data_IF_644703549978
#
_entry.id   IF_644703549978
#
_cell.length_a   1.000
_cell.length_b   1.000
_cell.length_c   1.000
_cell.angle_alpha   90.00
_cell.angle_beta   90.00
_cell.angle_gamma   90.00
#
_symmetry.space_group_name_H-M   'P 1'
#
loop_
_entity.id
_entity.type
_entity.pdbx_description
1 polymer ?
#
# COMPACT_ATOMS: atom_id res chain seq x y z
N UNK A 1 -27.45 -4.41 2.67
CA UNK A 1 -26.93 -4.19 1.87
C UNK A 1 -27.92 -3.75 0.51
N UNK A 2 -27.92 -2.65 0.38
CA UNK A 2 -28.60 -2.29 -0.93
C UNK A 2 -27.69 -2.35 -2.22
N UNK A 3 -27.80 -3.63 -2.94
CA UNK A 3 -26.57 -3.26 -3.87
C UNK A 3 -27.42 -2.71 -5.01
N UNK A 4 -26.80 -2.02 -6.29
CA UNK A 4 -27.33 -1.20 -7.12
C UNK A 4 -28.07 -2.04 -8.40
N UNK A 5 -27.91 -3.44 -8.24
CA UNK A 5 -28.79 -4.38 -8.66
C UNK A 5 -29.13 -6.09 -8.40
N UNK A 6 -29.97 -6.61 -8.91
CA UNK A 6 -30.47 -7.98 -8.51
C UNK A 6 -29.31 -8.63 -8.76
N UNK A 7 -28.96 -9.88 -7.81
CA UNK A 7 -28.22 -10.99 -7.65
C UNK A 7 -27.88 -11.23 -9.55
N UNK A 8 -28.93 -11.80 -10.46
CA UNK A 8 -28.88 -11.82 -11.76
C UNK A 8 -28.28 -11.04 -12.62
N UNK A 9 -28.44 -9.86 -12.52
CA UNK A 9 -27.89 -8.59 -12.93
C UNK A 9 -26.65 -8.40 -12.95
N UNK A 10 -25.75 -8.74 -11.44
CA UNK A 10 -24.25 -8.46 -11.28
C UNK A 10 -23.50 -9.40 -11.51
N UNK A 11 -24.07 -10.51 -11.61
CA UNK A 11 -23.38 -11.65 -11.98
C UNK A 11 -22.73 -11.63 -13.58
N UNK A 12 -24.00 -10.49 -14.49
CA UNK A 12 -23.51 -9.95 -15.68
C UNK A 12 -22.73 -8.84 -16.01
N UNK A 13 -22.16 -8.30 -14.85
CA UNK A 13 -21.32 -6.82 -14.67
C UNK A 13 -20.10 -7.21 -15.06
N UNK A 14 -19.32 -6.20 -15.90
CA UNK A 14 -18.02 -6.01 -16.08
C UNK A 14 -17.31 -6.08 -15.21
N UNK A 15 -16.11 -7.38 -14.52
CA UNK A 15 -15.77 -7.00 -13.85
C UNK A 15 -14.41 -6.41 -13.83
N UNK A 16 -13.73 -5.83 -15.05
CA UNK A 16 -12.95 -5.10 -15.08
C UNK A 16 -13.16 -3.55 -15.05
N UNK A 17 -14.47 -2.98 -14.64
CA UNK A 17 -14.99 -2.04 -14.42
C UNK A 17 -15.15 -1.56 -13.18
N UNK A 18 -15.55 -2.47 -12.54
CA UNK A 18 -15.96 -2.82 -11.02
C UNK A 18 -14.72 -2.79 -10.04
N UNK A 19 -13.83 -3.71 -10.51
CA UNK A 19 -11.87 -3.83 -9.94
C UNK A 19 -11.22 -2.62 -9.83
N UNK A 20 -11.75 -1.34 -11.38
CA UNK A 20 -10.79 -0.30 -11.25
C UNK A 20 -11.77 0.94 -10.58
N UNK A 21 -12.97 0.36 -10.56
CA UNK A 21 -13.49 1.50 -9.62
C UNK A 21 -13.25 1.84 -8.14
N UNK A 22 -13.53 0.03 -8.16
CA UNK A 22 -13.13 -0.40 -6.54
C UNK A 22 -11.79 0.26 -6.02
N UNK A 23 -10.60 0.25 -7.15
CA UNK A 23 -9.09 0.51 -6.93
C UNK A 23 -9.10 1.95 -7.37
N UNK A 24 -9.67 2.71 -7.80
CA UNK A 24 -9.43 4.14 -7.23
C UNK A 24 -10.29 4.50 -6.11
N UNK A 25 -11.28 4.28 -5.94
CA UNK A 25 -12.09 4.63 -4.51
C UNK A 25 -10.30 4.30 -3.48
N UNK A 26 -10.31 2.84 -3.59
CA UNK A 26 -9.57 2.76 -1.90
C UNK A 26 -8.38 3.43 -2.48
N UNK A 27 -7.88 3.44 -3.10
CA UNK A 27 -6.48 4.57 -3.32
C UNK A 27 -6.49 5.75 -2.86
N UNK A 28 -7.79 6.48 -3.51
CA UNK A 28 -7.77 8.22 -3.80
C UNK A 28 -8.23 8.21 -2.15
N UNK A 29 -8.74 7.27 -1.58
CA UNK A 29 -8.97 7.41 -0.09
C UNK A 29 -8.36 7.26 1.08
N UNK A 30 -7.04 6.36 0.47
CA UNK A 30 -6.01 6.02 1.53
C UNK A 30 -5.21 7.50 1.43
N UNK A 31 -4.84 7.71 0.02
CA UNK A 31 -3.76 9.03 -0.47
C UNK A 31 -4.41 10.27 0.49
N UNK A 32 -5.44 10.11 0.05
CA UNK A 32 -5.99 11.35 0.92
C UNK A 32 -5.94 11.39 2.42
N UNK A 33 -5.86 10.25 3.14
CA UNK A 33 -5.46 10.04 4.73
C UNK A 33 -4.40 10.55 5.18
N UNK A 34 -3.07 9.70 3.86
CA UNK A 34 -1.71 10.10 4.44
C UNK A 34 -1.00 11.62 3.90
N UNK A 35 -2.01 12.17 3.00
CA UNK A 35 -1.57 13.63 3.03
C UNK A 35 -2.55 14.40 3.97
N UNK A 36 -3.47 14.08 4.74
CA UNK A 36 -3.78 15.37 5.82
C UNK A 36 -2.56 14.54 6.63
N UNK A 37 -1.80 13.54 7.07
CA UNK A 37 -0.63 13.17 7.70
C UNK A 37 0.80 14.31 7.14
N UNK A 38 0.99 14.65 6.47
CA UNK A 38 1.11 15.25 5.38
C UNK A 38 2.72 14.47 4.89
N UNK A 39 2.50 12.99 4.33
CA UNK A 39 2.89 12.41 3.71
C UNK A 39 2.36 11.35 2.69
N UNK A 40 3.24 10.72 1.88
CA UNK A 40 2.66 10.09 0.66
C UNK A 40 2.23 8.78 0.83
N UNK A 41 2.15 8.19 -0.17
CA UNK A 41 2.11 6.39 0.16
C UNK A 41 3.38 5.83 -0.42
N UNK A 42 3.95 6.56 -1.27
CA UNK A 42 5.29 5.73 -1.22
C UNK A 42 5.97 5.92 -0.01
N UNK A 43 6.38 7.12 0.50
CA UNK A 43 6.89 7.36 1.71
C UNK A 43 6.48 6.30 2.90
N UNK A 44 4.86 6.35 2.90
CA UNK A 44 4.50 5.34 4.25
C UNK A 44 5.03 3.80 4.15
N UNK A 45 5.28 3.47 2.44
CA UNK A 45 5.60 2.36 2.35
C UNK A 45 7.31 2.43 3.01
N UNK A 46 8.00 3.44 2.79
CA UNK A 46 9.38 3.38 2.67
C UNK A 46 9.54 3.02 3.89
N UNK A 47 8.76 4.06 5.22
CA UNK A 47 9.02 3.78 6.60
C UNK A 47 8.17 2.89 7.33
N UNK A 48 7.14 2.18 6.48
CA UNK A 48 6.80 0.47 6.98
C UNK A 48 7.52 -0.53 6.69
N UNK A 49 8.48 -0.29 5.66
CA UNK A 49 9.67 -1.15 5.45
C UNK A 49 10.82 -1.35 6.27
N UNK A 50 11.31 0.03 6.81
CA UNK A 50 12.03 0.49 7.89
C UNK A 50 11.47 -0.16 9.09
N UNK A 51 10.62 0.46 9.61
CA UNK A 51 9.93 -0.01 10.93
C UNK A 51 9.48 -1.29 11.56
N UNK A 52 9.27 -2.17 10.52
CA UNK A 52 8.83 -3.61 10.46
C UNK A 52 9.68 -4.76 10.43
N UNK A 53 11.41 -4.19 9.70
CA UNK A 53 11.54 -5.08 9.65
C UNK A 53 12.66 -5.78 10.88
N UNK A 54 12.54 -6.90 10.40
CA UNK A 54 13.58 -7.64 11.96
C UNK A 54 15.16 -7.35 12.02
N UNK A 55 15.61 -6.91 10.39
CA UNK A 55 17.04 -6.38 10.45
C UNK A 55 17.12 -5.63 9.42
N UNK A 56 17.91 -4.35 10.00
CA UNK A 56 18.01 -2.74 9.35
C UNK A 56 18.60 -3.35 7.75
N UNK A 57 16.90 -2.70 6.96
CA UNK A 57 17.26 -2.56 5.08
C UNK A 57 18.41 -1.69 4.85
N UNK A 58 18.99 -1.95 3.37
CA UNK A 58 19.65 -1.28 2.86
C UNK A 58 18.61 0.11 2.24
N UNK A 59 19.37 0.83 1.55
CA UNK A 59 18.11 1.84 0.83
C UNK A 59 17.80 0.98 -0.61
N UNK A 60 18.58 -0.09 -1.41
CA UNK A 60 18.13 -1.24 -2.79
C UNK A 60 18.19 -2.14 -2.32
N UNK A 61 17.58 -2.21 -1.21
CA UNK A 61 16.91 -3.65 -0.52
C UNK A 61 15.22 -2.85 -0.49
N UNK A 62 15.02 -1.72 -0.18
CA UNK A 62 14.03 -1.09 0.06
C UNK A 62 13.15 -0.60 -1.35
N UNK A 63 14.05 0.18 -1.94
CA UNK A 63 14.01 0.47 -3.44
C UNK A 63 13.33 -0.38 -3.89
N UNK A 64 14.34 -1.56 -4.49
CA UNK A 64 13.77 -2.51 -5.05
C UNK A 64 12.49 -3.53 -4.88
N UNK A 65 12.17 -3.47 -3.30
CA UNK A 65 11.10 -4.23 -3.01
C UNK A 65 9.99 -3.30 -3.49
N UNK A 66 9.36 -2.06 -3.61
CA UNK A 66 8.65 -0.81 -3.68
C UNK A 66 8.37 -0.47 -5.03
N UNK A 67 9.37 -0.59 -6.06
CA UNK A 67 9.37 0.08 -7.27
C UNK A 67 8.76 -0.79 -8.27
N UNK A 68 7.71 -1.46 -8.18
CA UNK A 68 6.77 -2.22 -8.79
C UNK A 68 5.17 -2.06 -8.18
N UNK A 69 5.25 -1.36 -7.42
CA UNK A 69 4.15 -1.05 -6.20
C UNK A 69 3.47 0.06 -7.07
N UNK A 70 2.15 0.28 -7.44
CA UNK A 70 1.18 1.23 -8.04
C UNK A 70 2.66 1.86 -9.33
N UNK A 71 3.21 0.94 -10.10
CA UNK A 71 3.90 1.74 -11.15
C UNK A 71 5.10 2.82 -10.69
N UNK A 72 5.02 3.04 -9.29
CA UNK A 72 5.93 3.64 -9.01
C UNK A 72 7.08 4.10 -9.34
N UNK A 73 7.98 2.95 -10.06
CA UNK A 73 9.35 3.12 -10.64
C UNK A 73 10.53 3.09 -9.72
N UNK A 74 11.79 2.89 -10.08
CA UNK A 74 12.94 3.04 -9.20
C UNK A 74 13.22 4.54 -8.74
N UNK A 75 12.95 5.77 -9.95
CA UNK A 75 13.87 6.63 -9.76
C UNK A 75 12.63 7.83 -8.73
N UNK A 76 11.19 6.88 -8.58
CA UNK A 76 10.43 7.67 -7.82
C UNK A 76 10.77 7.12 -6.50
N UNK A 77 10.88 5.80 -6.70
CA UNK A 77 11.13 5.43 -4.82
C UNK A 77 12.48 5.85 -4.51
N UNK A 78 13.63 6.27 -5.05
CA UNK A 78 14.63 6.74 -4.56
C UNK A 78 14.55 8.30 -4.26
N UNK A 79 13.89 9.25 -4.51
CA UNK A 79 13.28 10.29 -4.49
C UNK A 79 12.54 10.87 -2.94
N UNK A 80 11.63 9.24 -3.08
CA UNK A 80 10.87 8.81 -1.85
C UNK A 80 11.77 8.53 -0.53
N UNK A 81 12.56 7.98 -0.65
CA UNK A 81 13.62 7.59 0.33
C UNK A 81 14.21 9.11 0.52
N UNK A 82 14.77 9.55 -0.02
CA UNK A 82 15.45 10.84 0.32
C UNK A 82 14.43 11.94 1.15
N UNK A 83 13.42 11.72 0.54
CA UNK A 83 12.37 12.38 1.14
C UNK A 83 11.86 12.28 2.38
N UNK A 84 11.58 11.00 3.22
CA UNK A 84 11.54 10.71 4.21
C UNK A 84 12.92 10.93 4.92
N UNK A 85 14.32 10.61 4.39
CA UNK A 85 15.33 11.09 4.88
C UNK A 85 15.61 12.60 5.45
N UNK A 86 14.93 13.94 4.28
CA UNK A 86 15.27 15.41 4.33
C UNK A 86 14.05 15.30 5.52
N UNK A 87 12.87 14.82 6.03
CA UNK A 87 12.08 15.04 6.41
C UNK A 87 12.89 14.51 7.74
N UNK A 88 13.63 13.72 8.49
CA UNK A 88 14.17 13.31 9.64
C UNK A 88 13.64 12.28 10.27
N UNK A 89 12.93 11.81 9.05
CA UNK A 89 12.04 10.21 9.87
C UNK A 89 13.24 9.31 9.68
N UNK A 90 13.69 9.08 8.64
CA UNK A 90 15.08 8.04 8.60
C UNK A 90 16.12 8.71 8.41
N UNK A 91 17.40 7.76 8.81
CA UNK A 91 18.52 7.95 8.74
C UNK A 91 19.32 6.91 8.01
N UNK A 92 20.37 7.20 7.44
CA UNK A 92 21.16 6.19 6.46
C UNK A 92 22.08 5.93 7.38
N UNK A 93 22.69 5.13 7.62
CA UNK A 93 24.00 4.86 8.40
C UNK A 93 24.96 4.22 7.56
N UNK A 94 26.27 4.95 7.96
CA UNK A 94 27.92 4.24 7.24
C UNK A 94 28.19 3.02 7.73
N UNK A 95 29.02 2.34 7.60
CA UNK A 95 29.31 2.50 5.94
C UNK A 95 28.19 1.27 4.99
N UNK A 96 27.64 0.69 5.53
CA UNK A 96 26.23 -0.29 5.30
C UNK A 96 25.48 0.36 4.37
N UNK A 97 25.10 1.82 4.34
CA UNK A 97 23.82 2.58 3.50
C UNK A 97 22.48 1.71 4.18
N UNK A 98 22.21 1.16 5.54
CA UNK A 98 21.75 0.75 6.23
C UNK A 98 20.22 1.73 6.82
N UNK A 99 19.28 1.49 6.44
CA UNK A 99 17.76 2.73 6.63
C UNK A 99 17.39 2.48 8.59
N UNK A 100 17.01 3.47 9.13
CA UNK A 100 17.08 3.06 10.44
C UNK A 100 16.07 4.07 10.79
N UNK A 101 14.88 4.20 11.38
CA UNK A 101 14.09 5.28 12.31
C UNK A 101 14.89 6.07 13.46
N UNK A 102 14.94 7.40 12.63
CA UNK A 102 14.22 8.56 13.95
C UNK A 102 13.70 7.95 15.21
N UNK A 103 14.17 8.48 16.28
CA UNK A 103 12.45 9.13 17.26
C UNK A 103 11.49 9.79 16.54
N UNK A 104 11.92 10.61 15.93
CA UNK A 104 10.73 11.39 15.19
C UNK A 104 9.94 10.84 14.08
N UNK A 105 11.01 9.59 13.17
CA UNK A 105 10.45 9.08 12.62
C UNK A 105 9.27 7.87 13.15
N UNK A 106 9.95 7.57 14.07
CA UNK A 106 9.08 6.45 14.97
C UNK A 106 7.70 6.80 15.58
N UNK A 107 7.69 8.02 15.96
CA UNK A 107 6.61 8.47 16.55
C UNK A 107 5.28 8.64 15.03
N UNK A 108 6.14 9.11 13.95
CA UNK A 108 5.04 9.53 12.92
C UNK A 108 4.25 8.32 12.26
N UNK A 109 5.63 6.96 12.47
CA UNK A 109 4.98 5.82 11.81
C UNK A 109 4.03 5.27 12.64
N UNK A 110 4.06 5.69 13.96
CA UNK A 110 3.19 5.19 14.66
C UNK A 110 1.63 5.74 14.66
N UNK A 111 1.85 6.99 14.38
CA UNK A 111 0.24 7.92 14.17
C UNK A 111 0.07 7.03 12.45
N UNK A 112 0.70 7.28 11.86
CA UNK A 112 0.52 6.73 10.15
C UNK A 112 -0.18 4.86 10.41
N UNK A 113 0.18 4.56 11.07
CA UNK A 113 -0.12 3.35 11.60
C UNK A 113 -1.48 3.20 12.17
N UNK A 114 -1.29 3.86 12.91
CA UNK A 114 -3.36 3.67 13.38
C UNK A 114 -3.96 4.53 12.53
N UNK A 115 -4.19 5.33 11.78
CA UNK A 115 -4.66 6.06 10.63
C UNK A 115 -5.04 4.62 9.00
N UNK A 116 -3.49 3.78 8.95
CA UNK A 116 -3.95 2.59 7.99
C UNK A 116 -4.75 1.70 8.72
N UNK A 117 -4.93 1.61 10.09
CA UNK A 117 -5.51 0.40 10.54
C UNK A 117 -6.88 0.72 10.81
N UNK A 118 -7.36 2.07 11.11
CA UNK A 118 -8.62 2.73 10.58
C UNK A 118 -9.20 2.79 9.09
N UNK A 119 -8.18 2.94 8.29
CA UNK A 119 -8.56 2.48 7.02
C UNK A 119 -8.94 1.19 6.72
N UNK A 120 -7.71 0.15 6.95
CA UNK A 120 -8.32 -1.31 7.07
C UNK A 120 -9.47 -1.64 7.62
N UNK A 121 -10.15 -1.05 8.66
CA UNK A 121 -11.52 -1.46 9.21
C UNK A 121 -12.65 -0.91 8.17
N UNK A 122 -11.97 0.22 7.70
CA UNK A 122 -13.32 1.27 6.85
C UNK A 122 -13.67 0.27 5.59
N UNK A 123 -12.52 -0.32 5.32
CA UNK A 123 -12.51 -1.20 3.74
C UNK A 123 -13.24 -2.34 3.87
N UNK A 124 -12.75 -2.93 5.41
CA UNK A 124 -13.47 -4.17 6.00
C UNK A 124 -15.06 -4.19 6.13
N UNK A 125 -15.62 -3.23 6.73
CA UNK A 125 -17.00 -3.05 7.07
C UNK A 125 -17.64 -3.67 6.84
N UNK A 126 -18.44 -4.12 7.20
CA UNK A 126 -19.58 -5.50 6.71
C UNK A 126 -19.07 -6.41 5.42
N UNK A 127 -17.83 -6.60 5.65
CA UNK A 127 -17.19 -8.03 4.81
C UNK A 127 -16.57 -8.83 5.80
N UNK A 128 -17.21 -9.96 5.38
CA UNK A 128 -16.70 -11.53 6.34
C UNK A 128 -15.23 -12.00 5.59
N UNK A 129 -14.20 -12.16 6.38
CA UNK A 129 -12.93 -12.77 6.39
C UNK A 129 -13.11 -13.58 4.53
N UNK A 130 -14.13 -14.50 5.03
CA UNK A 130 -14.58 -15.69 3.85
C UNK A 130 -15.20 -14.65 2.52
N UNK A 131 -15.58 -14.00 2.60
CA UNK A 131 -16.06 -13.38 0.84
C UNK A 131 -14.85 -12.10 0.64
N UNK A 132 -14.02 -11.55 1.80
CA UNK A 132 -13.01 -11.32 1.39
C UNK A 132 -11.70 -12.22 0.99
N UNK A 133 -12.02 -13.56 1.33
CA UNK A 133 -10.44 -14.16 0.86
C UNK A 133 -11.48 -14.61 -0.73
N UNK A 134 -12.63 -15.03 -0.34
CA UNK A 134 -12.99 -15.30 -2.01
C UNK A 134 -12.39 -14.35 -3.09
N UNK A 135 -13.16 -13.05 -2.92
CA UNK A 135 -12.69 -12.18 -3.98
C UNK A 135 -11.51 -12.17 -4.05
N UNK A 136 -10.18 -11.99 -3.19
CA UNK A 136 -8.72 -12.18 -3.41
C UNK A 136 -8.55 -13.27 -4.69
N UNK A 137 -9.03 -14.52 -3.93
CA UNK A 137 -8.52 -15.25 -4.69
C UNK A 137 -9.44 -15.74 -5.98
N UNK A 138 -10.52 -15.08 -6.28
CA UNK A 138 -11.52 -14.64 -7.96
C UNK A 138 -10.30 -13.53 -8.77
N UNK A 139 -10.05 -12.65 -7.90
CA UNK A 139 -9.05 -11.41 -8.69
C UNK A 139 -7.66 -11.84 -8.97
N UNK A 140 -7.19 -12.95 -8.50
CA UNK A 140 -6.19 -13.52 -8.76
C UNK A 140 -5.78 -14.76 -10.07
N UNK A 141 -7.26 -15.41 -9.52
CA UNK A 141 -7.63 -16.23 -10.90
C UNK A 141 -8.15 -15.38 -12.15
N UNK A 142 -8.76 -13.95 -12.32
CA UNK A 142 -8.67 -13.40 -13.70
C UNK A 142 -7.13 -12.86 -13.67
N UNK A 143 -6.46 -12.34 -13.14
CA UNK A 143 -4.79 -12.28 -13.50
C UNK A 143 -4.36 -13.50 -14.40
N UNK A 144 -4.31 -14.53 -13.22
CA UNK A 144 -3.46 -15.66 -14.06
C UNK A 144 -4.61 -16.10 -15.65
N UNK A 145 -6.22 -16.15 -15.70
CA UNK A 145 -6.65 -16.34 -16.86
C UNK A 145 -6.25 -15.22 -18.00
N UNK A 146 -6.32 -14.53 -17.67
CA UNK A 146 -5.63 -12.73 -18.39
C UNK A 146 -4.37 -13.03 -18.58
N UNK A 147 -3.38 -14.00 -18.52
CA UNK A 147 -1.66 -13.94 -18.54
C UNK A 147 -1.38 -12.30 -17.85
N UNK A 148 -2.15 -11.78 -17.10
CA UNK A 148 -1.35 -10.74 -16.18
C UNK A 148 -0.37 -11.10 -15.22
N UNK A 149 0.30 -9.96 -14.40
CA UNK A 149 1.02 -10.27 -13.41
C UNK A 149 0.69 -9.21 -12.12
N UNK A 150 0.45 -9.99 -10.79
CA UNK A 150 0.94 -9.15 -10.31
C UNK A 150 1.94 -9.08 -9.03
N UNK A 151 2.15 -7.68 -8.46
CA UNK A 151 3.18 -7.95 -7.57
C UNK A 151 3.10 -8.40 -5.99
N UNK A 152 3.17 -9.37 -5.73
CA UNK A 152 3.33 -10.38 -4.31
C UNK A 152 4.27 -10.61 -3.70
N UNK A 153 4.72 -9.84 -2.38
CA UNK A 153 5.51 -10.34 -1.83
C UNK A 153 5.80 -11.13 -0.64
#
# INVERSE_FOLDING_TARGET
MDYSQTDAELIRQPVGYWSWATYRAVVSRTRAALAELGTTQPQWWVLAQVARAATPKTRAEVSGLLRDYLDTGPEAMESEIDATITAGWIVQTAPDDRLALTPEGRTFFERAAAVQDDLWKERHAGISDEEYLTTMQVLQRFIRNTGGRAWHH
#
